data_IF_713160057663
#
_entry.id   IF_713160057663
#
_cell.length_a   1.000
_cell.length_b   1.000
_cell.length_c   1.000
_cell.angle_alpha   90.00
_cell.angle_beta   90.00
_cell.angle_gamma   90.00
#
_symmetry.space_group_name_H-M   'P 1'
#
loop_
_entity.id
_entity.type
_entity.pdbx_description
1 polymer ?
#
# COMPACT_ATOMS: atom_id res chain seq x y z
N UNK A 1 11.26 4.94 3.43
CA UNK A 1 10.08 5.99 3.10
C UNK A 1 8.86 5.13 2.31
N UNK A 2 7.65 5.32 2.31
CA UNK A 2 6.89 4.76 2.06
C UNK A 2 6.47 5.79 0.25
N UNK A 3 7.07 5.11 -0.71
CA UNK A 3 6.17 5.95 -2.31
C UNK A 3 5.23 5.67 -2.71
N UNK A 4 4.25 6.18 -3.64
CA UNK A 4 3.62 5.85 -4.42
C UNK A 4 3.48 4.62 -5.21
N UNK A 5 5.03 4.67 -5.56
CA UNK A 5 5.39 3.31 -6.32
C UNK A 5 5.72 1.38 -5.22
N UNK A 6 5.77 2.11 -3.99
CA UNK A 6 5.99 1.10 -2.78
C UNK A 6 5.08 2.02 -1.64
N UNK A 7 3.67 1.17 -1.66
CA UNK A 7 2.63 1.87 -0.86
C UNK A 7 2.63 0.72 0.42
N UNK A 8 2.97 -0.42 0.10
CA UNK A 8 3.44 -1.68 1.08
C UNK A 8 4.60 -0.93 1.67
N UNK A 9 5.87 -0.59 1.75
CA UNK A 9 7.11 -0.01 1.66
C UNK A 9 7.63 -1.82 2.41
N UNK A 10 8.04 -1.25 3.54
CA UNK A 10 8.75 -2.92 4.08
C UNK A 10 8.02 -4.19 4.03
N UNK A 11 6.74 -4.00 3.68
CA UNK A 11 5.42 -5.18 3.43
C UNK A 11 5.64 -5.54 1.89
N UNK A 12 6.44 -4.87 0.82
CA UNK A 12 6.81 -5.38 -0.31
C UNK A 12 8.16 -6.28 -0.37
N UNK A 13 7.73 -7.66 -0.44
CA UNK A 13 8.52 -8.80 -1.42
C UNK A 13 8.64 -8.97 -2.42
N UNK A 14 10.10 -9.43 -3.00
CA UNK A 14 10.13 -9.58 -4.81
C UNK A 14 9.36 -11.33 -4.20
N UNK A 15 8.90 -11.91 -5.43
CA UNK A 15 8.24 -13.24 -5.26
C UNK A 15 8.95 -13.84 -5.52
N UNK A 16 9.33 -15.18 -4.74
CA UNK A 16 10.29 -16.31 -4.07
C UNK A 16 10.71 -17.14 -5.00
N UNK A 17 9.56 -17.66 -6.15
CA UNK A 17 10.18 -18.26 -7.35
C UNK A 17 10.94 -16.82 -8.51
N UNK A 18 10.64 -15.63 -8.59
CA UNK A 18 11.43 -14.68 -9.44
C UNK A 18 12.78 -15.20 -8.86
N UNK A 19 12.68 -14.96 -7.62
CA UNK A 19 14.32 -14.40 -6.84
C UNK A 19 15.05 -15.85 -7.23
N UNK A 20 14.39 -16.97 -6.95
CA UNK A 20 15.33 -18.01 -7.21
C UNK A 20 15.60 -18.21 -8.24
N UNK A 21 14.71 -18.94 -9.61
CA UNK A 21 15.36 -18.23 -11.08
C UNK A 21 16.59 -17.66 -11.05
N UNK A 22 16.42 -16.38 -10.68
CA UNK A 22 17.96 -15.42 -10.51
C UNK A 22 18.56 -15.78 -10.15
N UNK A 23 18.99 -16.55 -9.01
CA UNK A 23 19.95 -17.23 -8.12
C UNK A 23 20.71 -18.61 -9.05
N UNK A 24 19.52 -18.90 -9.69
CA UNK A 24 19.68 -20.38 -10.34
C UNK A 24 20.80 -20.03 -11.84
N UNK A 25 19.95 -18.62 -12.33
CA UNK A 25 20.66 -18.49 -13.75
C UNK A 25 22.00 -17.63 -13.36
N UNK A 26 22.17 -16.98 -12.14
CA UNK A 26 23.53 -16.82 -11.77
C UNK A 26 24.79 -17.68 -11.28
N UNK A 27 24.04 -18.52 -10.58
CA UNK A 27 25.08 -19.63 -11.09
C UNK A 27 25.47 -20.62 -11.31
N UNK A 28 24.68 -20.68 -12.91
CA UNK A 28 24.64 -21.61 -13.85
C UNK A 28 25.42 -20.81 -15.00
N UNK A 29 25.17 -19.46 -14.97
CA UNK A 29 26.03 -18.49 -15.86
C UNK A 29 27.58 -18.02 -15.01
N UNK A 30 27.71 -18.16 -14.39
CA UNK A 30 28.86 -18.01 -12.93
C UNK A 30 29.73 -19.38 -12.99
N UNK A 31 29.39 -20.37 -13.62
CA UNK A 31 29.58 -21.86 -13.33
C UNK A 31 31.33 -22.03 -13.75
N UNK A 32 31.84 -21.03 -14.97
CA UNK A 32 33.32 -21.07 -15.18
C UNK A 32 34.03 -19.94 -15.27
N UNK A 33 34.23 -18.96 -13.60
CA UNK A 33 35.41 -18.00 -13.94
C UNK A 33 35.89 -18.09 -12.07
N UNK A 34 37.14 -18.05 -12.47
CA UNK A 34 37.70 -18.62 -11.41
C UNK A 34 37.61 -17.42 -10.14
N UNK A 35 37.59 -17.74 -8.94
CA UNK A 35 37.86 -17.28 -7.91
C UNK A 35 38.21 -16.02 -7.73
N UNK A 36 39.02 -15.68 -7.93
CA UNK A 36 39.36 -14.23 -8.30
C UNK A 36 38.94 -13.00 -8.42
N UNK A 37 37.78 -13.13 -9.60
CA UNK A 37 37.13 -12.15 -10.59
C UNK A 37 35.79 -12.20 -10.03
N UNK A 38 35.51 -13.05 -9.37
CA UNK A 38 33.97 -13.08 -8.53
C UNK A 38 33.80 -11.88 -7.06
N UNK A 39 34.79 -11.84 -6.98
CA UNK A 39 34.88 -10.50 -5.44
C UNK A 39 34.73 -9.33 -6.03
N UNK A 40 34.71 -8.99 -7.30
CA UNK A 40 34.96 -7.18 -7.44
C UNK A 40 33.35 -6.98 -8.24
N UNK A 41 32.99 -7.44 -8.57
CA UNK A 41 31.36 -7.29 -9.24
C UNK A 41 30.69 -7.34 -8.41
N UNK A 42 30.02 -6.19 -8.42
CA UNK A 42 28.55 -6.35 -7.43
C UNK A 42 27.68 -6.68 -8.48
N UNK A 43 26.70 -7.11 -7.90
CA UNK A 43 25.60 -8.01 -8.98
C UNK A 43 25.04 -6.60 -9.08
N UNK A 44 24.45 -6.42 -10.51
CA UNK A 44 23.56 -5.37 -11.05
C UNK A 44 22.24 -4.96 -10.31
N UNK A 45 22.21 -3.56 -9.59
CA UNK A 45 20.89 -3.58 -8.87
C UNK A 45 19.56 -3.89 -9.97
N UNK A 46 18.84 -4.63 -9.35
CA UNK A 46 17.37 -4.84 -9.95
C UNK A 46 16.56 -4.06 -9.40
N UNK A 47 16.01 -3.34 -10.45
CA UNK A 47 15.21 -1.84 -10.31
C UNK A 47 13.43 -2.14 -10.21
N UNK A 48 13.38 -3.85 -10.89
CA UNK A 48 11.55 -3.81 -11.24
C UNK A 48 11.32 -5.35 -10.92
N UNK A 49 11.79 -5.60 -9.57
CA UNK A 49 11.59 -7.01 -9.03
C UNK A 49 10.17 -7.45 -9.73
N UNK A 50 9.89 -8.53 -9.83
CA UNK A 50 8.80 -9.38 -10.02
C UNK A 50 8.12 -9.33 -8.31
N UNK A 51 6.82 -8.74 -7.74
CA UNK A 51 6.81 -9.00 -6.27
C UNK A 51 5.70 -9.68 -6.13
N UNK A 52 5.28 -10.03 -4.99
CA UNK A 52 4.84 -11.23 -4.74
C UNK A 52 3.45 -10.80 -4.39
N UNK A 53 3.58 -9.80 -4.04
CA UNK A 53 1.79 -9.26 -3.70
C UNK A 53 2.06 -7.74 -4.80
N UNK A 54 0.92 -7.65 -5.32
CA UNK A 54 0.65 -6.48 -6.45
C UNK A 54 -0.13 -5.85 -5.56
N UNK A 55 1.23 -3.95 -6.27
CA UNK A 55 0.92 -3.04 -5.98
C UNK A 55 -0.67 -2.37 -5.96
N UNK A 56 -1.06 -1.90 -4.33
CA UNK A 56 -2.38 -1.27 -4.54
C UNK A 56 -2.34 0.03 -5.06
N UNK A 57 -3.74 0.08 -5.91
CA UNK A 57 -3.39 1.40 -6.38
C UNK A 57 -3.72 2.53 -5.10
N UNK A 58 -3.04 3.85 -5.40
CA UNK A 58 -3.20 4.50 -4.70
C UNK A 58 -4.75 5.04 -4.46
N UNK A 59 -5.87 5.18 -5.17
CA UNK A 59 -7.06 5.41 -4.54
C UNK A 59 -7.46 4.00 -3.58
N UNK A 60 -7.17 2.73 -3.80
CA UNK A 60 -7.08 1.69 -2.85
C UNK A 60 -6.94 1.35 -1.84
N UNK A 61 -5.34 2.19 -1.85
CA UNK A 61 -4.97 2.50 -0.21
C UNK A 61 -5.36 3.54 0.34
N UNK A 62 -5.92 4.34 -0.35
CA UNK A 62 -6.43 5.50 0.54
C UNK A 62 -8.12 5.11 0.88
N UNK A 63 -9.04 4.50 0.16
CA UNK A 63 -9.93 3.93 0.61
C UNK A 63 -9.82 3.21 2.41
N UNK A 64 -8.84 2.16 1.73
CA UNK A 64 -8.59 0.82 2.95
C UNK A 64 -8.25 1.94 3.94
N UNK A 65 -7.14 3.00 4.57
CA UNK A 65 -6.10 3.10 5.37
C UNK A 65 -7.85 4.36 5.77
N UNK A 66 -8.51 5.11 5.37
CA UNK A 66 -9.70 6.14 5.64
C UNK A 66 -10.66 5.20 6.45
N UNK A 67 -11.00 3.65 5.64
CA UNK A 67 -12.03 2.90 6.32
C UNK A 67 -11.31 2.31 7.63
N UNK A 68 -10.01 2.04 8.20
CA UNK A 68 -9.37 1.46 8.73
C UNK A 68 -9.74 2.89 9.80
N UNK A 69 -9.59 3.85 9.73
CA UNK A 69 -9.60 5.21 10.78
C UNK A 69 -11.66 5.45 10.85
N UNK A 70 -12.06 4.47 10.43
CA UNK A 70 -13.82 4.88 10.69
C UNK A 70 -14.21 5.70 9.45
N UNK A 71 -13.15 6.34 8.43
CA UNK A 71 -13.88 7.50 7.73
C UNK A 71 -13.53 9.07 8.71
N UNK A 72 -13.06 9.09 9.45
CA UNK A 72 -12.86 10.52 10.22
C UNK A 72 -11.75 10.80 10.30
N UNK A 73 -10.53 9.42 11.05
CA UNK A 73 -9.16 9.65 10.86
C UNK A 73 -8.50 8.61 10.27
N UNK A 74 -7.51 8.55 9.38
CA UNK A 74 -7.36 7.45 8.68
C UNK A 74 -6.08 7.10 9.67
N UNK A 75 -6.17 5.89 9.09
CA UNK A 75 -4.38 5.10 10.46
C UNK A 75 -4.00 4.15 9.58
N UNK A 76 -2.42 4.41 9.70
CA UNK A 76 -2.08 3.29 8.83
C UNK A 76 -2.21 1.86 9.32
N UNK A 77 -1.92 1.46 8.87
CA UNK A 77 -1.62 0.07 9.24
C UNK A 77 -0.97 -0.38 10.05
N UNK A 78 -0.83 -1.33 11.40
CA UNK A 78 0.56 -1.21 11.78
C UNK A 78 1.18 -2.10 11.13
N UNK A 79 2.60 -2.13 10.89
CA UNK A 79 3.62 -2.84 10.70
C UNK A 79 3.64 -4.46 11.15
N UNK A 80 3.04 -5.35 11.13
CA UNK A 80 2.71 -6.35 12.00
C UNK A 80 4.18 -6.80 12.08
N UNK A 81 4.81 -6.44 13.00
CA UNK A 81 6.04 -7.64 13.36
C UNK A 81 5.35 -8.61 13.52
N UNK A 82 6.52 -9.89 13.67
CA UNK A 82 5.89 -11.21 14.08
C UNK A 82 5.11 -12.04 15.11
N UNK A 83 4.54 -12.26 15.04
CA UNK A 83 3.89 -12.67 16.31
C UNK A 83 2.26 -11.42 16.44
N UNK A 84 2.61 -10.21 15.82
CA UNK A 84 1.36 -9.29 16.07
C UNK A 84 0.01 -9.64 15.24
N UNK A 85 -1.18 -9.91 15.93
CA UNK A 85 -2.68 -10.00 15.51
C UNK A 85 -2.71 -8.43 15.05
N UNK A 86 -3.26 -8.47 13.49
CA UNK A 86 -3.48 -7.20 12.91
C UNK A 86 -4.75 -6.54 13.44
N UNK A 87 -5.00 -5.93 13.79
CA UNK A 87 -6.35 -4.69 14.46
C UNK A 87 -7.56 -5.26 13.49
N UNK A 88 -6.88 -4.91 12.09
CA UNK A 88 -7.80 -4.49 11.28
C UNK A 88 -7.55 -5.67 9.89
N UNK A 89 -7.87 -6.48 9.13
CA UNK A 89 -7.57 -6.93 7.61
C UNK A 89 -7.49 -6.40 6.76
N UNK A 90 -6.85 -5.77 5.83
CA UNK A 90 -7.80 -4.98 4.48
C UNK A 90 -8.97 -5.94 4.12
N UNK A 91 -8.93 -7.02 4.05
CA UNK A 91 -11.10 -7.56 4.02
C UNK A 91 -11.82 -6.75 4.88
N UNK A 92 -11.41 -6.83 6.15
CA UNK A 92 -12.72 -6.10 6.71
C UNK A 92 -12.44 -4.74 6.63
N UNK A 93 -11.49 -3.93 6.77
CA UNK A 93 -11.14 -2.57 6.05
C UNK A 93 -12.51 -2.24 4.39
N UNK A 94 -12.38 -2.77 3.56
CA UNK A 94 -13.07 -3.27 2.91
C UNK A 94 -14.16 -3.59 2.63
N UNK A 95 -14.39 -4.23 3.70
CA UNK A 95 -16.36 -4.81 4.11
C UNK A 95 -16.86 -3.65 4.52
N UNK A 96 -16.14 -2.35 5.78
CA UNK A 96 -16.51 -1.04 6.34
C UNK A 96 -16.65 -0.04 5.61
N UNK A 97 -16.35 -0.34 4.08
CA UNK A 97 -16.26 1.04 2.89
C UNK A 97 -17.37 0.28 2.21
N UNK A 98 -17.71 -0.83 1.84
CA UNK A 98 -19.19 -1.29 1.77
C UNK A 98 -20.29 -0.81 2.52
N UNK A 99 -20.30 -0.92 3.78
CA UNK A 99 -21.45 -0.83 5.13
C UNK A 99 -21.16 0.73 5.16
N UNK A 100 -20.86 1.62 4.49
CA UNK A 100 -20.67 3.12 5.10
C UNK A 100 -21.23 3.63 3.97
N UNK A 101 -20.51 3.33 2.53
CA UNK A 101 -21.69 3.38 0.49
C UNK A 101 -23.19 3.16 0.96
N UNK A 102 -23.17 2.00 1.89
CA UNK A 102 -24.58 1.53 1.53
C UNK A 102 -25.48 2.68 2.80
N UNK A 103 -25.31 3.03 4.02
CA UNK A 103 -25.57 4.24 5.08
C UNK A 103 -26.02 5.17 4.37
N UNK A 104 -24.84 5.73 3.14
CA UNK A 104 -24.93 6.48 2.44
C UNK A 104 -26.29 6.65 1.73
N UNK A 105 -26.24 5.76 0.42
CA UNK A 105 -27.35 4.87 -0.36
C UNK A 105 -28.93 5.23 0.56
N UNK A 106 -28.47 4.72 1.62
CA UNK A 106 -29.68 4.97 2.69
C UNK A 106 -30.51 5.75 2.86
N UNK A 107 -29.72 6.76 3.43
CA UNK A 107 -29.66 7.92 3.26
C UNK A 107 -30.28 8.99 2.67
N UNK A 108 -29.75 8.60 1.22
CA UNK A 108 -30.41 9.51 0.27
C UNK A 108 -32.39 9.08 -0.09
N UNK A 109 -32.19 7.69 0.23
CA UNK A 109 -33.07 6.94 0.00
C UNK A 109 -34.76 7.56 1.04
N UNK A 110 -34.27 7.66 2.18
CA UNK A 110 -35.02 7.95 3.82
C UNK A 110 -34.84 9.43 4.17
N UNK A 111 -33.73 10.46 3.27
CA UNK A 111 -33.77 11.54 4.49
C UNK A 111 -33.88 12.26 2.86
N UNK A 112 -34.69 13.87 3.75
CA UNK A 112 -34.26 14.64 1.80
C UNK A 112 -32.62 14.95 2.08
N UNK A 113 -32.65 15.08 0.58
CA UNK A 113 -31.32 15.63 0.12
C UNK A 113 -30.62 16.85 0.61
N UNK A 114 -31.18 17.69 0.94
CA UNK A 114 -30.69 18.80 1.14
C UNK A 114 -29.88 18.66 2.75
N UNK A 115 -30.43 17.31 4.03
CA UNK A 115 -29.48 16.98 4.94
C UNK A 115 -28.66 16.16 4.80
N UNK A 116 -28.88 15.46 3.55
CA UNK A 116 -27.83 14.65 3.03
C UNK A 116 -26.62 15.38 2.87
N UNK A 117 -26.44 16.23 1.83
CA UNK A 117 -25.98 16.83 1.41
C UNK A 117 -24.97 17.98 2.25
N UNK A 118 -25.31 18.58 3.34
CA UNK A 118 -24.98 19.30 4.27
C UNK A 118 -24.32 18.33 4.89
N UNK A 119 -24.62 17.12 5.27
CA UNK A 119 -23.66 16.29 5.98
C UNK A 119 -22.41 15.86 5.06
N UNK A 120 -23.08 15.40 4.04
CA UNK A 120 -21.53 15.08 3.50
C UNK A 120 -20.52 15.99 2.99
N UNK A 121 -20.73 17.46 3.24
CA UNK A 121 -20.13 18.18 3.61
C UNK A 121 -19.40 18.57 4.45
N UNK A 122 -19.90 18.57 5.38
CA UNK A 122 -19.39 18.34 6.83
C UNK A 122 -18.26 16.96 7.01
N UNK A 123 -18.55 16.13 6.57
CA UNK A 123 -17.97 15.17 6.33
C UNK A 123 -16.69 15.29 5.46
N UNK A 124 -16.69 15.52 4.27
CA UNK A 124 -15.62 15.98 2.98
C UNK A 124 -14.74 17.09 4.07
N UNK A 125 -15.15 17.96 5.22
CA UNK A 125 -14.07 18.95 5.73
C UNK A 125 -13.65 18.28 6.74
N UNK A 126 -14.62 17.31 7.30
CA UNK A 126 -12.90 16.85 8.50
C UNK A 126 -12.74 15.63 8.13
N UNK A 127 -12.62 15.30 7.19
CA UNK A 127 -12.09 14.25 6.08
C UNK A 127 -10.60 14.76 5.24
N UNK A 128 -10.40 15.78 4.82
CA UNK A 128 -9.82 16.87 4.25
C UNK A 128 -8.40 16.44 4.55
N UNK A 129 -8.31 16.89 6.14
CA UNK A 129 -7.11 17.47 7.11
C UNK A 129 -6.18 15.89 6.71
N UNK A 130 -6.97 14.71 6.97
CA UNK A 130 -6.61 13.05 7.05
C UNK A 130 -6.09 12.90 6.04
N UNK A 131 -6.59 13.46 4.98
CA UNK A 131 -6.02 12.78 3.63
C UNK A 131 -4.53 13.88 3.14
N UNK A 132 -4.91 15.16 3.78
CA UNK A 132 -3.72 15.70 3.29
C UNK A 132 -2.58 15.51 3.88
N UNK A 133 -2.24 15.03 5.35
CA UNK A 133 -1.70 14.02 6.45
C UNK A 133 -1.07 13.20 5.42
N UNK A 134 -1.97 12.38 4.49
CA UNK A 134 -1.67 11.05 4.08
C UNK A 134 -0.35 11.15 3.13
N UNK A 135 -1.24 12.18 2.21
CA UNK A 135 -0.57 12.71 0.89
C UNK A 135 1.09 13.07 1.13
N UNK A 136 1.32 14.15 2.30
CA UNK A 136 2.31 14.94 2.87
C UNK A 136 3.48 13.58 3.34
N UNK A 137 2.95 12.38 3.80
CA UNK A 137 3.63 11.45 4.10
C UNK A 137 4.69 10.52 3.56
N UNK A 138 3.78 10.56 1.93
CA UNK A 138 4.59 9.88 1.11
C UNK A 138 5.70 10.76 0.18
N UNK A 139 6.67 10.23 0.16
CA UNK A 139 7.66 10.65 -0.91
C UNK A 139 7.50 10.98 -1.97
N UNK A 140 7.74 11.87 -2.47
CA UNK A 140 7.81 12.33 -3.88
C UNK A 140 9.01 12.56 -5.11
N UNK A 141 9.68 11.92 -4.30
CA UNK A 141 10.96 12.44 -4.90
C UNK A 141 11.51 10.88 -5.83
N UNK A 142 11.53 11.48 -6.66
CA UNK A 142 12.09 10.24 -8.08
C UNK A 142 13.53 9.49 -7.84
N UNK A 143 13.94 8.41 -7.84
CA UNK A 143 14.97 8.05 -7.57
C UNK A 143 16.17 8.39 -8.31
N UNK A 144 16.89 9.27 -7.95
CA UNK A 144 18.29 9.90 -8.78
C UNK A 144 19.33 9.08 -8.89
N UNK A 145 19.13 7.89 -8.40
CA UNK A 145 20.34 6.56 -8.76
C UNK A 145 19.88 5.22 -9.51
#
# INVERSE_FOLDING_TARGET
>A
MPKFSNMSGAGGRPEARYTWDLMQDALSSGAIASEQEKSRQDAELDREPVMGAGDLSWFKFLVIMTAHGWFLRPRAFPLLRDGGKASVTPSQAIRRAYVFLAAWVLALVFLPITWVAVSALLYAVVLTPGLIEIHRQFQNKPDTY
#
